data_IF_931941309521
#
_entry.id   IF_931941309521
#
_cell.length_a   1.000
_cell.length_b   1.000
_cell.length_c   1.000
_cell.angle_alpha   90.00
_cell.angle_beta   90.00
_cell.angle_gamma   90.00
#
_symmetry.space_group_name_H-M   'P 1'
#
loop_
_entity.id
_entity.type
_entity.pdbx_description
1 polymer ?
#
# COMPACT_ATOMS: atom_id res chain seq x y z
N UNK A 1 -22.26 8.37 -0.86
CA UNK A 1 -22.26 7.47 -0.39
C UNK A 1 -20.83 6.47 -0.16
N UNK A 2 -20.89 6.21 1.14
CA UNK A 2 -19.03 5.53 1.45
C UNK A 2 -19.45 4.21 2.20
N UNK A 3 -18.77 3.21 1.99
CA UNK A 3 -18.60 1.88 2.30
C UNK A 3 -17.21 1.36 3.28
N UNK A 4 -17.22 1.49 4.52
CA UNK A 4 -16.37 0.71 4.85
C UNK A 4 -15.79 -0.64 4.61
N UNK A 5 -14.49 -1.17 4.07
CA UNK A 5 -14.18 -2.42 4.09
C UNK A 5 -13.06 -2.81 4.46
N UNK A 6 -12.91 -4.48 4.64
CA UNK A 6 -11.85 -4.66 5.18
C UNK A 6 -10.56 -4.82 4.06
N UNK A 7 -9.18 -4.29 3.95
CA UNK A 7 -8.49 -4.46 3.34
C UNK A 7 -8.46 -5.51 2.21
N UNK A 8 -8.37 -6.88 2.96
CA UNK A 8 -8.34 -8.19 2.67
C UNK A 8 -9.38 -8.81 1.61
N UNK A 9 -10.29 -7.51 1.37
CA UNK A 9 -12.02 -7.84 0.95
C UNK A 9 -11.26 -7.36 -0.53
N UNK A 10 -10.77 -6.42 -0.77
CA UNK A 10 -10.61 -6.10 -2.58
C UNK A 10 -10.31 -6.62 -3.77
N UNK A 11 -9.98 -8.22 -3.35
CA UNK A 11 -9.68 -9.00 -4.23
C UNK A 11 -11.25 -9.80 -4.75
N UNK A 12 -11.76 -9.87 -3.64
CA UNK A 12 -13.58 -10.36 -3.96
C UNK A 12 -14.31 -9.53 -4.71
N UNK A 13 -14.17 -7.77 -3.81
CA UNK A 13 -14.99 -6.96 -4.86
C UNK A 13 -14.20 -6.17 -6.27
N UNK A 14 -12.98 -6.71 -6.52
CA UNK A 14 -12.46 -6.85 -8.20
C UNK A 14 -12.97 -7.55 -8.55
N UNK A 15 -13.32 -8.93 -8.25
CA UNK A 15 -13.41 -10.22 -9.09
C UNK A 15 -14.83 -10.23 -9.40
N UNK A 16 -15.57 -9.53 -8.24
CA UNK A 16 -17.00 -9.58 -8.59
C UNK A 16 -17.37 -8.08 -9.54
N UNK A 17 -16.73 -7.23 -10.06
CA UNK A 17 -16.61 -6.52 -10.53
C UNK A 17 -17.17 -4.87 -10.07
N UNK A 18 -17.34 -5.03 -9.00
CA UNK A 18 -17.71 -3.80 -7.74
C UNK A 18 -16.78 -2.89 -7.71
N UNK A 19 -15.52 -3.13 -8.40
CA UNK A 19 -14.41 -1.43 -8.71
C UNK A 19 -14.36 -0.87 -9.57
N UNK A 20 -14.52 0.12 -9.38
CA UNK A 20 -14.13 0.95 -11.01
C UNK A 20 -12.52 1.19 -11.22
N UNK A 21 -12.15 1.82 -9.99
CA UNK A 21 -10.99 2.36 -9.77
C UNK A 21 -10.32 2.10 -8.85
N UNK A 22 -9.37 2.52 -8.08
CA UNK A 22 -8.44 2.86 -7.13
C UNK A 22 -7.40 3.84 -7.32
N UNK A 23 -8.14 4.40 -6.29
CA UNK A 23 -7.00 5.55 -5.62
C UNK A 23 -6.30 5.66 -4.12
N UNK A 24 -4.82 5.74 -4.73
CA UNK A 24 -4.31 5.77 -3.33
C UNK A 24 -3.03 6.95 -3.14
N UNK A 25 -2.84 7.14 -2.05
CA UNK A 25 -1.96 8.30 -1.57
C UNK A 25 -0.61 7.51 -1.74
N UNK A 26 0.90 8.73 -1.76
CA UNK A 26 1.73 8.14 -1.42
C UNK A 26 2.72 8.93 -0.66
N UNK A 27 3.38 8.48 0.58
CA UNK A 27 4.34 8.92 1.28
C UNK A 27 5.84 9.19 0.52
N UNK A 28 6.27 8.37 -0.60
CA UNK A 28 7.26 8.77 -1.22
C UNK A 28 6.95 8.48 -2.88
N UNK A 29 7.80 9.35 -3.15
CA UNK A 29 7.41 9.12 -4.90
C UNK A 29 9.58 9.64 -5.23
N UNK A 30 9.58 8.33 -6.86
CA UNK A 30 11.05 8.54 -6.99
C UNK A 30 10.83 8.84 -8.30
N UNK A 31 11.63 9.48 -8.54
CA UNK A 31 11.93 10.03 -9.97
C UNK A 31 11.58 9.34 -10.94
N UNK A 32 11.42 7.77 -10.72
CA UNK A 32 11.47 6.90 -11.77
C UNK A 32 9.29 6.53 -11.86
N UNK A 33 8.63 6.93 -11.02
CA UNK A 33 7.51 7.08 -10.80
C UNK A 33 7.27 5.89 -9.90
N UNK A 34 8.14 4.89 -9.34
CA UNK A 34 8.37 3.79 -8.28
C UNK A 34 7.63 4.95 -6.78
N UNK A 35 6.69 4.26 -5.91
CA UNK A 35 6.43 4.96 -4.51
C UNK A 35 6.35 3.86 -3.50
N UNK A 36 6.06 4.53 -2.32
CA UNK A 36 5.83 3.84 -1.21
C UNK A 36 4.55 4.44 -0.69
N UNK A 37 3.94 3.50 -0.07
CA UNK A 37 2.74 3.93 0.50
C UNK A 37 2.34 2.80 1.55
N UNK A 38 1.39 3.31 2.62
CA UNK A 38 1.10 2.03 3.64
C UNK A 38 0.87 0.63 3.11
N UNK A 39 1.43 -0.12 4.05
CA UNK A 39 1.51 -1.33 3.32
C UNK A 39 -0.03 -2.52 3.22
N UNK A 40 -0.07 -3.17 2.38
CA UNK A 40 -1.30 -3.32 1.47
C UNK A 40 -1.39 -2.61 0.03
N UNK A 41 -1.00 -1.76 -0.14
CA UNK A 41 -0.78 -0.85 -1.04
C UNK A 41 -0.12 -1.53 -2.51
N UNK A 42 0.64 -2.40 -2.37
CA UNK A 42 1.17 -3.56 -3.54
C UNK A 42 0.71 -4.69 -3.96
N UNK A 43 -0.27 -5.27 -2.78
CA UNK A 43 -1.29 -6.03 -2.92
C UNK A 43 -2.63 -5.41 -3.93
N UNK A 44 -2.54 -4.07 -3.56
CA UNK A 44 -4.28 -3.59 -4.43
C UNK A 44 -3.68 -3.38 -5.46
N UNK A 45 -1.97 -3.19 -5.77
CA UNK A 45 -1.76 -2.55 -7.23
C UNK A 45 -1.70 -4.25 -8.47
N UNK A 46 -1.21 -4.87 -7.57
CA UNK A 46 -1.13 -6.48 -8.54
C UNK A 46 -2.74 -7.07 -8.55
N UNK A 47 -3.63 -7.35 -7.58
CA UNK A 47 -5.14 -7.15 -8.13
C UNK A 47 -5.61 -6.60 -9.11
N UNK A 48 -5.10 -5.23 -9.02
CA UNK A 48 -5.84 -4.08 -9.69
C UNK A 48 -5.04 -4.11 -11.32
N UNK A 49 -3.88 -4.48 -11.67
CA UNK A 49 -3.60 -5.11 -12.41
C UNK A 49 -4.08 -6.80 -13.15
N UNK A 50 -4.64 -7.25 -12.30
CA UNK A 50 -5.01 -8.93 -12.68
C UNK A 50 -6.37 -8.63 -13.18
N UNK A 51 -6.86 -7.88 -12.54
CA UNK A 51 -8.94 -7.36 -12.81
C UNK A 51 -8.48 -6.28 -13.72
N UNK A 52 -7.30 -6.12 -14.25
CA UNK A 52 -7.62 -4.53 -15.36
C UNK A 52 -8.45 -3.42 -14.96
N UNK A 53 -8.35 -3.24 -13.46
CA UNK A 53 -8.86 -1.97 -13.10
C UNK A 53 -7.82 -0.89 -12.80
N UNK A 54 -8.12 0.45 -13.39
CA UNK A 54 -7.29 1.26 -12.92
C UNK A 54 -6.94 2.02 -11.85
N UNK A 55 -5.44 1.87 -11.65
CA UNK A 55 -4.72 2.23 -10.39
C UNK A 55 -4.05 3.72 -10.15
N UNK A 56 -4.57 4.30 -9.41
CA UNK A 56 -4.26 5.91 -9.62
C UNK A 56 -3.60 6.14 -8.38
N UNK A 57 -2.41 6.81 -8.33
CA UNK A 57 -1.74 7.61 -7.05
C UNK A 57 -1.49 9.12 -7.06
N UNK A 58 -2.34 9.55 -6.19
CA UNK A 58 -2.02 11.16 -5.27
C UNK A 58 -0.40 10.97 -5.56
N UNK A 59 0.27 11.74 -5.61
CA UNK A 59 1.90 11.78 -5.55
C UNK A 59 2.10 13.34 -5.57
N UNK A 60 3.29 13.82 -4.59
CA UNK A 60 4.17 14.99 -5.00
C UNK A 60 5.86 14.50 -5.62
N UNK A 61 5.45 14.59 -7.03
CA UNK A 61 6.89 13.91 -7.85
C UNK A 61 7.89 14.45 -6.55
N UNK A 62 8.97 13.70 -6.66
CA UNK A 62 10.45 14.29 -6.21
C UNK A 62 11.44 13.27 -6.98
N UNK A 63 12.28 14.61 -7.19
CA UNK A 63 13.72 14.22 -7.82
C UNK A 63 14.70 13.54 -7.09
N UNK A 64 14.73 13.54 -5.69
CA UNK A 64 15.67 13.17 -4.85
C UNK A 64 16.08 11.96 -4.81
N UNK A 65 15.16 11.06 -4.64
CA UNK A 65 15.03 9.24 -4.76
C UNK A 65 14.92 9.09 -6.31
N UNK A 66 16.10 7.92 -7.02
CA UNK A 66 15.49 7.70 -8.25
C UNK A 66 14.87 6.71 -8.15
N UNK A 67 14.75 5.70 -7.37
CA UNK A 67 13.93 4.81 -8.09
C UNK A 67 13.42 3.87 -6.19
N UNK A 68 12.51 2.88 -6.17
CA UNK A 68 12.28 2.08 -4.92
C UNK A 68 13.28 1.54 -4.33
N UNK A 69 14.12 0.87 -4.68
CA UNK A 69 15.30 0.08 -4.34
C UNK A 69 16.16 1.31 -3.46
N UNK A 70 16.17 2.87 -3.46
CA UNK A 70 16.73 3.62 -2.81
C UNK A 70 15.60 4.03 -1.52
N UNK A 71 14.71 3.42 -1.60
CA UNK A 71 13.42 3.92 -0.24
C UNK A 71 14.37 2.63 0.64
N UNK A 72 14.31 3.29 2.15
CA UNK A 72 14.58 2.51 3.36
C UNK A 72 13.48 2.18 3.54
N UNK A 73 13.03 0.82 3.79
CA UNK A 73 11.78 -0.20 3.97
C UNK A 73 11.93 0.06 6.03
N UNK A 74 10.80 0.99 6.46
CA UNK A 74 10.48 0.81 7.99
C UNK A 74 10.02 -0.90 8.02
N UNK A 75 10.55 -1.34 9.68
CA UNK A 75 10.47 -2.68 9.96
C UNK A 75 9.90 -2.10 11.09
N UNK A 76 8.28 -2.16 11.42
CA UNK A 76 7.35 -1.52 12.98
C UNK A 76 7.73 -2.84 13.76
N UNK A 77 7.13 -2.25 14.99
CA UNK A 77 7.44 -2.97 16.35
C UNK A 77 6.44 -4.31 15.96
N UNK A 78 7.14 -5.70 16.06
CA UNK A 78 6.37 -6.70 15.92
C UNK A 78 5.21 -6.97 17.00
N UNK A 79 5.29 -5.88 18.02
CA UNK A 79 4.18 -5.87 19.69
C UNK A 79 2.87 -6.03 18.79
N UNK A 80 3.00 -4.89 17.89
CA UNK A 80 1.31 -4.15 17.21
C UNK A 80 1.08 -5.63 16.49
N UNK A 81 1.21 -6.27 15.86
CA UNK A 81 0.59 -7.62 15.58
C UNK A 81 0.57 -8.47 16.42
N UNK A 82 1.46 -8.49 17.34
CA UNK A 82 1.27 -9.53 18.44
C UNK A 82 0.38 -9.12 19.53
N UNK A 83 -0.23 -7.79 19.82
CA UNK A 83 -0.82 -7.73 21.09
C UNK A 83 -1.66 -6.55 20.11
N UNK A 84 -3.24 -6.90 21.25
CA UNK A 84 -4.68 -5.78 20.83
C UNK A 84 -4.82 -5.30 22.41
N UNK A 85 -4.77 -3.87 22.34
CA UNK A 85 -5.23 -3.59 23.52
C UNK A 85 -4.58 -3.78 24.92
N UNK A 86 -3.10 -3.77 24.88
CA UNK A 86 -2.03 -4.62 25.68
C UNK A 86 -2.07 -5.62 25.83
N UNK A 87 -3.22 -6.59 25.42
CA UNK A 87 -3.45 -8.02 25.30
C UNK A 87 -2.39 -8.62 24.55
N UNK A 88 -1.95 -9.87 24.69
CA UNK A 88 -1.68 -10.73 23.34
C UNK A 88 -2.72 -11.53 22.75
N UNK A 89 -2.37 -11.50 21.62
CA UNK A 89 -4.02 -12.07 20.79
C UNK A 89 -3.03 -13.15 19.82
N UNK A 90 -2.16 -13.65 19.98
CA UNK A 90 -1.42 -14.87 19.15
C UNK A 90 -1.43 -16.03 20.61
N UNK A 91 -1.06 -17.14 20.34
CA UNK A 91 -0.70 -18.78 21.03
C UNK A 91 0.49 -18.26 21.40
N UNK A 92 0.72 -18.73 22.90
CA UNK A 92 2.09 -18.36 23.51
C UNK A 92 3.44 -18.87 23.40
N UNK A 93 3.29 -19.85 22.05
CA UNK A 93 5.20 -20.20 20.85
C UNK A 93 5.05 -18.91 20.11
N UNK A 94 3.98 -17.81 19.90
CA UNK A 94 4.32 -17.07 18.50
C UNK A 94 4.99 -16.07 19.74
N UNK A 95 6.42 -15.80 19.43
CA UNK A 95 7.15 -14.63 20.20
C UNK A 95 7.13 -13.70 18.91
N UNK A 96 7.61 -14.12 17.49
CA UNK A 96 8.07 -13.10 16.48
C UNK A 96 7.13 -12.77 15.68
N UNK A 97 6.80 -11.38 15.41
CA UNK A 97 6.40 -11.07 14.32
C UNK A 97 7.14 -10.26 13.13
N UNK A 98 6.72 -9.76 12.08
CA UNK A 98 7.68 -9.39 11.00
C UNK A 98 6.61 -8.02 10.50
N UNK A 99 6.75 -7.20 10.81
CA UNK A 99 5.51 -5.90 10.44
C UNK A 99 6.32 -4.89 9.57
N UNK A 100 6.92 -4.69 8.06
CA UNK A 100 6.88 -3.65 7.28
C UNK A 100 5.68 -2.57 7.31
N UNK A 101 6.32 -1.53 7.75
CA UNK A 101 5.27 -0.23 7.42
C UNK A 101 4.93 0.20 6.32
N UNK A 102 5.51 -0.31 5.46
CA UNK A 102 5.26 0.32 3.89
C UNK A 102 5.67 -0.49 2.78
N UNK A 103 4.87 -0.32 1.71
CA UNK A 103 4.88 -0.81 0.39
C UNK A 103 5.81 -0.26 -0.50
N UNK A 104 6.94 -0.90 -1.02
CA UNK A 104 7.41 -0.24 -2.30
C UNK A 104 6.67 -0.47 -3.87
N UNK A 105 6.03 -0.03 -4.31
CA UNK A 105 5.59 -0.18 -5.53
C UNK A 105 5.87 0.21 -6.31
N UNK A 106 6.44 -0.58 -7.39
CA UNK A 106 6.96 -0.67 -9.01
C UNK A 106 6.03 0.82 -10.04
N UNK A 107 6.80 1.46 -10.61
CA UNK A 107 5.49 2.23 -11.23
C UNK A 107 4.71 1.64 -12.28
N UNK A 108 5.57 -0.38 -12.67
CA UNK A 108 4.46 -0.18 -14.10
C UNK A 108 3.08 -0.97 -13.33
N UNK A 109 2.82 -0.70 -11.68
CA UNK A 109 1.53 -0.65 -11.92
C UNK A 109 0.26 0.05 -12.10
N UNK A 110 0.99 1.97 -12.04
CA UNK A 110 0.14 2.51 -11.69
C UNK A 110 -0.35 2.98 -13.29
N UNK A 111 -1.76 3.09 -13.40
CA UNK A 111 -2.50 3.65 -14.44
C UNK A 111 -2.34 4.71 -14.77
N UNK A 112 -1.93 6.12 -13.64
CA UNK A 112 -1.89 7.45 -13.54
C UNK A 112 -1.38 7.82 -12.51
N UNK A 113 -0.57 8.94 -12.34
CA UNK A 113 0.46 9.65 -11.43
C UNK A 113 -0.40 10.63 -11.14
N UNK A 114 -1.01 11.22 -10.19
CA UNK A 114 -1.70 12.52 -10.17
C UNK A 114 -0.94 13.58 -9.23
N UNK A 115 -0.46 14.71 -10.12
CA UNK A 115 0.28 15.27 -9.19
C UNK A 115 -0.75 16.11 -8.01
N UNK A 116 -0.19 16.22 -6.57
CA UNK A 116 -0.97 17.27 -5.62
C UNK A 116 -0.18 18.22 -5.80
N UNK A 117 -0.20 19.39 -5.19
CA UNK A 117 -0.05 20.57 -4.49
C UNK A 117 -0.21 20.95 -3.14
N UNK A 118 0.21 20.78 -2.56
CA UNK A 118 0.11 20.93 -0.99
C UNK A 118 0.82 22.45 -1.04
N UNK A 119 0.15 23.70 -0.85
CA UNK A 119 0.32 25.08 0.20
C UNK A 119 1.06 24.86 0.96
#
# INVERSE_FOLDING_TARGET
NVTLIADNAIGLLMADGLVDKVIVGSDRSCANGDFANKIGTYQMAVLAQEFKVPFYVLTQPSKKIKSGKDIPVEIRDSKELLTFKKRKVVRAKILEGFYPGFDVVPYQYITRAIPIHVN
#
